data_IF_786512253342
#
_entry.id   IF_786512253342
#
_cell.length_a   1.000
_cell.length_b   1.000
_cell.length_c   1.000
_cell.angle_alpha   90.00
_cell.angle_beta   90.00
_cell.angle_gamma   90.00
#
_symmetry.space_group_name_H-M   'P 1'
#
loop_
_entity.id
_entity.type
_entity.pdbx_description
1 polymer ?
#
# COMPACT_ATOMS: atom_id res chain seq x y z
N UNK A 1 -20.75 4.65 16.28
CA UNK A 1 -20.75 3.25 17.33
C UNK A 1 -19.29 2.80 17.01
N UNK A 2 -18.75 2.39 17.87
CA UNK A 2 -17.09 1.96 17.99
C UNK A 2 -17.27 1.09 17.11
N UNK A 3 -16.76 0.86 16.14
CA UNK A 3 -16.26 -0.18 14.98
C UNK A 3 -16.45 -2.14 15.97
N UNK A 4 -16.56 -3.10 15.43
CA UNK A 4 -16.53 -4.22 15.84
C UNK A 4 -14.79 -4.21 15.97
N UNK A 5 -14.53 -5.17 17.46
CA UNK A 5 -12.92 -5.08 17.61
C UNK A 5 -12.39 -5.97 16.46
N UNK A 6 -11.36 -5.69 15.71
CA UNK A 6 -10.35 -6.24 14.47
C UNK A 6 -10.09 -7.88 15.26
N UNK A 7 -10.37 -8.75 15.07
CA UNK A 7 -10.28 -10.02 15.66
C UNK A 7 -8.40 -9.79 15.42
N UNK A 8 -8.22 -10.65 16.81
CA UNK A 8 -6.84 -10.43 16.70
C UNK A 8 -6.14 -11.87 16.23
N UNK A 9 -5.16 -11.12 14.91
CA UNK A 9 -4.09 -12.37 14.39
C UNK A 9 -4.01 -13.56 15.06
N UNK A 10 -4.31 -14.28 14.47
CA UNK A 10 -4.21 -15.51 14.97
C UNK A 10 -2.51 -16.20 15.12
N UNK A 11 -1.63 -16.16 16.32
CA UNK A 11 -0.41 -16.88 16.62
C UNK A 11 -0.47 -17.74 16.11
N UNK A 12 -1.41 -19.43 16.21
CA UNK A 12 -0.66 -20.39 15.84
C UNK A 12 -0.75 -20.34 13.89
N UNK A 13 0.34 -21.21 13.43
CA UNK A 13 0.43 -21.42 11.64
C UNK A 13 -1.05 -21.67 11.22
N UNK A 14 -1.80 -22.78 11.31
CA UNK A 14 -3.09 -22.96 11.04
C UNK A 14 -3.90 -21.71 11.00
N UNK A 15 -4.20 -21.28 11.94
CA UNK A 15 -4.79 -20.21 11.93
C UNK A 15 -4.82 -19.05 11.09
N UNK A 16 -3.65 -18.92 10.47
CA UNK A 16 -2.94 -17.80 9.54
C UNK A 16 -3.69 -17.95 8.65
N UNK A 17 -3.05 -19.30 7.98
CA UNK A 17 -3.59 -19.55 6.82
C UNK A 17 -4.98 -19.57 6.78
N UNK A 18 -6.04 -20.17 7.69
CA UNK A 18 -7.36 -20.39 7.33
C UNK A 18 -7.57 -18.69 7.23
N UNK A 19 -7.14 -17.39 8.24
CA UNK A 19 -7.02 -16.40 7.91
C UNK A 19 -7.05 -15.02 7.18
N UNK A 20 -5.75 -16.21 6.15
CA UNK A 20 -5.28 -15.66 5.17
C UNK A 20 -6.22 -16.39 3.85
N UNK A 21 -6.81 -17.13 3.34
CA UNK A 21 -7.50 -18.16 2.55
C UNK A 21 -9.32 -17.13 2.74
N UNK A 22 -9.43 -16.66 3.78
CA UNK A 22 -10.52 -15.79 3.99
C UNK A 22 -10.56 -14.45 3.34
N UNK A 23 -9.67 -13.70 3.82
CA UNK A 23 -9.00 -12.88 3.55
C UNK A 23 -8.92 -12.62 1.77
N UNK A 24 -8.40 -13.45 1.36
CA UNK A 24 -8.02 -13.50 -0.36
C UNK A 24 -9.59 -13.82 -0.93
N UNK A 25 -10.29 -14.50 -0.16
CA UNK A 25 -11.94 -14.92 -0.64
C UNK A 25 -12.27 -13.87 -0.59
N UNK A 26 -12.72 -13.06 0.45
CA UNK A 26 -13.46 -11.80 0.64
C UNK A 26 -12.51 -10.65 -0.23
N UNK A 27 -11.17 -10.65 -0.56
CA UNK A 27 -10.93 -9.50 -1.57
C UNK A 27 -11.37 -9.86 -2.92
N UNK A 28 -11.19 -11.09 -3.35
CA UNK A 28 -11.56 -11.28 -4.41
C UNK A 28 -13.13 -11.44 -4.73
N UNK A 29 -13.91 -11.49 -4.07
CA UNK A 29 -15.41 -11.24 -3.89
C UNK A 29 -16.24 -9.65 -3.86
N UNK A 30 -15.25 -8.79 -2.94
CA UNK A 30 -15.40 -7.76 -3.24
C UNK A 30 -15.02 -6.90 -4.47
N UNK A 31 -13.92 -7.32 -5.12
CA UNK A 31 -13.37 -6.86 -6.30
C UNK A 31 -14.74 -7.65 -7.90
N UNK A 32 -14.98 -8.57 -7.53
CA UNK A 32 -16.42 -9.15 -8.37
C UNK A 32 -17.47 -8.18 -8.68
N UNK A 33 -18.03 -7.81 -7.01
CA UNK A 33 -19.45 -7.02 -7.05
C UNK A 33 -18.83 -5.49 -7.22
N UNK A 34 -17.54 -4.72 -6.92
CA UNK A 34 -17.34 -3.60 -7.89
C UNK A 34 -16.73 -3.15 -9.22
N UNK A 35 -16.27 -4.47 -9.29
CA UNK A 35 -15.30 -4.72 -11.01
C UNK A 35 -16.06 -5.63 -12.22
N UNK A 36 -16.82 -6.10 -11.66
CA UNK A 36 -17.32 -7.42 -12.44
C UNK A 36 -18.28 -6.88 -13.60
N UNK A 37 -18.41 -7.64 -14.53
CA UNK A 37 -19.43 -7.26 -15.57
C UNK A 37 -20.43 -6.27 -15.50
N UNK A 38 -20.91 -5.06 -15.94
CA UNK A 38 -21.86 -4.43 -15.90
C UNK A 38 -21.95 -3.52 -14.81
N UNK A 39 -20.63 -3.43 -13.98
CA UNK A 39 -20.32 -2.04 -13.05
C UNK A 39 -19.82 -1.05 -13.74
N UNK A 40 -20.34 0.01 -13.38
CA UNK A 40 -19.72 1.87 -13.71
C UNK A 40 -18.09 1.12 -13.49
N UNK A 41 -17.12 1.82 -14.20
CA UNK A 41 -15.72 2.05 -14.34
C UNK A 41 -15.99 3.44 -12.62
N UNK A 42 -15.70 2.50 -11.64
CA UNK A 42 -15.16 3.52 -10.38
C UNK A 42 -13.56 3.59 -10.06
N UNK A 43 -12.93 4.77 -9.70
CA UNK A 43 -11.78 5.06 -9.68
C UNK A 43 -11.31 4.27 -8.72
N UNK A 44 -10.26 3.23 -8.95
CA UNK A 44 -10.02 2.41 -8.39
C UNK A 44 -8.10 2.73 -8.20
N UNK A 45 -8.01 4.08 -7.34
CA UNK A 45 -5.94 3.92 -7.89
C UNK A 45 -5.22 2.76 -7.13
N UNK A 46 -4.29 2.16 -7.73
CA UNK A 46 -3.65 1.22 -7.60
C UNK A 46 -1.87 1.07 -7.20
N UNK A 47 -1.64 0.62 -6.12
CA UNK A 47 -0.02 1.01 -5.67
C UNK A 47 0.15 2.10 -4.37
N UNK A 48 1.02 3.00 -4.68
CA UNK A 48 1.29 3.65 -3.46
C UNK A 48 0.94 5.17 -4.17
N UNK A 49 0.35 5.74 -3.84
CA UNK A 49 -0.05 7.40 -4.90
C UNK A 49 0.42 8.52 -3.48
N UNK A 50 1.57 8.03 -3.19
CA UNK A 50 2.53 9.37 -2.54
C UNK A 50 3.88 8.66 -2.97
N UNK A 51 4.57 9.45 -3.44
CA UNK A 51 5.82 9.29 -4.22
C UNK A 51 7.03 10.28 -3.72
N UNK A 52 8.30 10.02 -3.79
CA UNK A 52 9.69 11.09 -3.68
C UNK A 52 9.96 10.91 -5.14
N UNK A 53 9.65 12.27 -5.54
CA UNK A 53 10.44 12.59 -6.91
C UNK A 53 12.34 13.15 -6.56
N UNK A 54 13.31 12.31 -7.41
CA UNK A 54 14.85 12.82 -7.06
C UNK A 54 15.44 11.89 -5.77
N UNK A 55 16.45 11.72 -5.34
CA UNK A 55 17.61 11.02 -4.85
C UNK A 55 17.67 12.13 -3.47
N UNK A 56 17.40 11.38 -2.10
CA UNK A 56 17.51 12.17 -0.68
C UNK A 56 19.14 12.50 -0.66
N UNK A 57 19.55 13.72 -0.13
CA UNK A 57 20.55 14.00 0.14
C UNK A 57 21.31 12.74 0.96
N UNK A 58 22.92 12.83 1.10
CA UNK A 58 23.38 11.52 2.17
C UNK A 58 22.71 11.92 3.67
N UNK A 59 22.65 13.44 4.19
CA UNK A 59 22.58 13.81 5.42
C UNK A 59 21.04 13.96 5.69
N UNK A 60 20.25 13.39 4.60
CA UNK A 60 18.96 13.94 4.53
C UNK A 60 18.01 12.87 4.96
N UNK A 61 18.51 11.61 5.97
CA UNK A 61 18.31 10.05 5.78
C UNK A 61 16.69 10.47 7.05
N UNK A 62 16.29 11.24 7.93
CA UNK A 62 15.60 12.03 8.54
C UNK A 62 14.18 12.47 7.72
N UNK A 63 14.79 12.95 6.52
CA UNK A 63 13.28 13.78 5.67
C UNK A 63 12.32 12.63 5.05
N UNK A 64 13.35 11.29 4.47
CA UNK A 64 12.97 10.54 3.96
C UNK A 64 11.38 9.95 4.76
N UNK A 65 11.79 9.50 6.14
CA UNK A 65 11.00 8.95 6.99
C UNK A 65 9.67 10.08 7.54
N UNK A 66 10.18 11.90 7.77
CA UNK A 66 9.08 12.86 8.08
C UNK A 66 8.27 13.21 6.84
N UNK A 67 8.95 12.67 5.18
CA UNK A 67 7.77 12.35 4.20
C UNK A 67 6.85 10.78 4.47
N UNK A 68 7.84 9.97 4.45
CA UNK A 68 6.34 8.94 5.22
C UNK A 68 5.80 8.81 6.07
N UNK A 69 5.97 9.40 7.02
CA UNK A 69 5.25 9.49 8.35
C UNK A 69 4.14 11.03 8.35
N UNK A 70 4.66 12.06 6.92
CA UNK A 70 4.08 13.19 6.72
C UNK A 70 3.93 14.34 7.84
N UNK A 71 4.94 14.08 8.67
CA UNK A 71 5.73 15.44 9.26
C UNK A 71 5.83 16.64 7.84
N UNK A 72 4.53 16.90 7.94
CA UNK A 72 4.67 18.26 6.58
C UNK A 72 4.55 19.62 7.84
N UNK A 73 5.33 21.01 7.30
CA UNK A 73 4.90 22.11 8.10
C UNK A 73 4.66 22.52 6.58
N UNK A 74 3.21 23.24 6.58
CA UNK A 74 2.52 24.31 5.55
C UNK A 74 2.65 25.50 5.86
N UNK A 75 3.43 26.37 5.31
CA UNK A 75 3.49 27.50 5.71
C UNK A 75 2.22 28.34 5.10
N UNK A 76 1.31 29.50 5.62
CA UNK A 76 0.16 30.04 4.83
C UNK A 76 0.73 30.78 3.54
N UNK A 77 -0.16 30.65 2.50
CA UNK A 77 -0.21 31.38 1.30
C UNK A 77 0.57 30.88 0.61
N UNK A 78 1.38 29.39 0.67
CA UNK A 78 2.31 28.61 0.25
C UNK A 78 1.14 27.54 -0.91
N UNK A 79 0.35 26.91 -0.48
CA UNK A 79 -0.66 26.36 -1.38
C UNK A 79 -1.65 27.35 -2.60
N UNK A 80 -1.71 26.79 -3.84
CA UNK A 80 -2.18 27.35 -4.43
C UNK A 80 -3.63 27.46 -4.36
N UNK A 81 -4.82 27.65 -5.30
CA UNK A 81 -5.84 27.98 -4.83
C UNK A 81 -6.33 26.32 -5.46
N UNK A 82 -7.20 25.74 -4.59
CA UNK A 82 -7.57 24.26 -5.53
C UNK A 82 -9.13 24.09 -6.16
N UNK A 83 -8.22 23.91 -7.42
CA UNK A 83 -9.57 23.74 -8.20
C UNK A 83 -10.68 22.71 -7.39
N UNK A 84 -11.88 23.16 -8.02
CA UNK A 84 -13.58 22.20 -7.54
C UNK A 84 -12.99 20.78 -7.99
N UNK A 85 -12.86 20.73 -9.04
CA UNK A 85 -13.11 19.56 -9.86
C UNK A 85 -11.66 18.79 -10.80
N UNK A 86 -11.37 17.81 -10.80
CA UNK A 86 -10.55 17.26 -12.13
C UNK A 86 -10.71 16.60 -12.73
N UNK A 87 -10.24 15.80 -14.07
CA UNK A 87 -10.71 14.53 -14.89
C UNK A 87 -9.80 13.89 -14.57
N UNK A 88 -9.89 12.60 -14.50
CA UNK A 88 -9.62 11.33 -14.74
C UNK A 88 -9.98 11.02 -16.22
N UNK A 89 -8.29 10.35 -16.95
CA UNK A 89 -8.49 9.95 -18.10
C UNK A 89 -7.93 8.53 -18.43
N UNK A 90 -8.63 7.41 -19.20
CA UNK A 90 -8.12 6.51 -19.54
C UNK A 90 -7.60 6.62 -21.30
N UNK A 91 -6.66 5.53 -21.38
CA UNK A 91 -6.07 5.51 -22.28
C UNK A 91 -7.42 4.82 -23.77
N UNK A 92 -8.47 4.29 -23.06
CA UNK A 92 -10.00 4.40 -24.24
C UNK A 92 -10.61 5.33 -24.52
N UNK A 93 -10.49 6.76 -23.74
CA UNK A 93 -11.32 7.92 -23.56
C UNK A 93 -12.17 7.88 -23.36
N UNK A 94 -12.07 6.77 -21.99
CA UNK A 94 -13.02 7.32 -20.59
C UNK A 94 -12.67 8.21 -20.03
N UNK A 95 -13.44 8.92 -19.73
CA UNK A 95 -12.99 10.29 -18.33
C UNK A 95 -13.77 10.11 -17.00
N UNK A 96 -13.26 10.63 -16.17
CA UNK A 96 -14.17 10.99 -14.64
C UNK A 96 -13.87 12.12 -14.06
N UNK A 97 -15.32 12.74 -14.08
CA UNK A 97 -15.10 14.05 -13.12
C UNK A 97 -14.85 13.06 -12.06
N UNK A 98 -13.93 13.85 -10.89
CA UNK A 98 -13.84 14.37 -9.20
C UNK A 98 -13.97 15.35 -8.89
N UNK A 99 -13.93 15.23 -7.18
CA UNK A 99 -13.47 16.57 -6.57
C UNK A 99 -11.85 16.43 -6.58
N UNK A 100 -11.21 17.62 -6.68
CA UNK A 100 -9.45 17.50 -6.25
C UNK A 100 -9.53 17.99 -4.46
N UNK A 101 -8.92 16.88 -3.96
CA UNK A 101 -8.65 17.09 -1.96
C UNK A 101 -7.31 18.34 -2.56
N UNK A 102 -7.52 19.38 -1.11
CA UNK A 102 -6.05 20.17 -1.17
C UNK A 102 -5.16 19.59 -0.56
N UNK A 103 -4.36 19.75 -1.03
CA UNK A 103 -3.04 19.30 -0.56
C UNK A 103 -2.79 18.61 1.15
N UNK A 104 -3.02 20.23 2.17
CA UNK A 104 -2.99 19.89 3.55
C UNK A 104 -3.92 18.19 3.92
N UNK A 105 -5.30 18.26 3.02
CA UNK A 105 -6.40 17.80 3.54
C UNK A 105 -5.86 15.68 3.41
N UNK A 106 -5.31 15.84 2.49
CA UNK A 106 -4.32 14.65 2.07
C UNK A 106 -3.34 13.93 2.98
N UNK A 107 -2.71 14.50 3.21
CA UNK A 107 -1.73 14.24 4.66
C UNK A 107 -2.83 14.27 6.34
N UNK A 108 -3.48 15.36 6.40
CA UNK A 108 -4.89 15.12 7.51
C UNK A 108 -5.20 13.80 7.14
N UNK A 109 -5.73 13.35 6.16
CA UNK A 109 -6.81 11.84 5.94
C UNK A 109 -6.10 10.56 6.10
N UNK A 110 -4.59 10.81 5.84
CA UNK A 110 -3.74 9.54 5.29
C UNK A 110 -2.79 9.19 6.29
N UNK A 111 -2.35 9.81 7.26
CA UNK A 111 -1.90 9.83 8.17
C UNK A 111 -2.10 9.89 9.80
N UNK A 112 -1.95 8.68 10.34
CA UNK A 112 -2.28 8.12 11.92
C UNK A 112 -1.97 9.61 12.46
N UNK A 113 -2.64 9.34 13.79
CA UNK A 113 -2.08 10.77 14.73
C UNK A 113 -1.20 10.49 15.26
N UNK A 114 -0.89 8.75 15.54
CA UNK A 114 0.30 8.64 16.57
C UNK A 114 1.48 8.61 15.57
N UNK A 115 1.57 8.78 13.96
CA UNK A 115 2.84 9.06 13.44
C UNK A 115 3.19 10.54 13.39
N UNK A 116 2.33 11.44 13.12
CA UNK A 116 2.49 12.57 13.60
C UNK A 116 2.94 13.15 15.15
N UNK A 117 2.50 12.04 15.81
CA UNK A 117 2.90 12.90 17.42
C UNK A 117 4.48 12.35 17.35
N UNK A 118 5.14 11.65 16.16
CA UNK A 118 6.43 11.34 16.27
C UNK A 118 7.63 12.38 15.40
N UNK A 119 6.88 13.65 14.93
CA UNK A 119 6.95 14.45 14.11
C UNK A 119 7.89 15.43 14.94
N UNK A 120 9.26 16.29 14.39
CA UNK A 120 9.98 17.63 14.77
C UNK A 120 11.16 16.89 15.71
N UNK A 121 11.09 15.80 15.87
CA UNK A 121 12.42 15.41 16.08
C UNK A 121 13.57 14.74 15.50
N UNK A 122 15.01 14.62 15.47
CA UNK A 122 15.88 14.50 14.52
C UNK A 122 16.11 13.28 13.19
N UNK A 123 15.08 12.35 14.02
CA UNK A 123 14.98 11.23 13.05
C UNK A 123 13.84 11.47 12.36
N UNK A 124 12.50 12.25 12.20
CA UNK A 124 11.35 13.07 11.90
C UNK A 124 11.06 14.36 11.82
N UNK A 125 12.13 15.20 11.39
CA UNK A 125 12.09 16.34 11.30
C UNK A 125 11.09 16.88 10.85
N UNK A 126 10.30 17.94 10.92
CA UNK A 126 9.51 18.83 9.73
C UNK A 126 9.64 19.38 8.31
N UNK A 127 9.10 18.92 7.65
CA UNK A 127 9.27 18.70 5.77
C UNK A 127 8.93 20.00 5.85
N UNK A 128 9.47 21.27 5.67
CA UNK A 128 8.34 22.90 5.46
C UNK A 128 8.10 22.74 4.12
N UNK A 129 6.98 22.54 3.35
CA UNK A 129 6.40 22.78 2.11
C UNK A 129 6.64 24.10 1.56
N UNK A 130 7.57 24.75 0.56
CA UNK A 130 7.96 25.78 -0.06
C UNK A 130 7.01 26.43 -1.12
N UNK A 131 6.24 25.45 -1.77
CA UNK A 131 5.57 25.28 -3.23
C UNK A 131 4.44 23.92 -3.09
N UNK A 132 2.98 23.98 -3.87
CA UNK A 132 2.52 22.81 -4.39
C UNK A 132 2.17 23.29 -6.06
N UNK A 133 2.26 22.32 -6.67
CA UNK A 133 1.41 22.30 -8.06
C UNK A 133 0.87 21.49 -8.71
N UNK A 134 -0.07 21.51 -8.86
CA UNK A 134 -1.32 20.68 -9.61
C UNK A 134 -0.18 19.64 -11.73
N UNK A 135 -0.45 18.39 -11.44
CA UNK A 135 0.41 17.84 -12.47
C UNK A 135 -0.52 16.92 -12.88
N UNK A 136 -0.29 16.75 -14.23
CA UNK A 136 -1.11 15.64 -14.59
C UNK A 136 -0.02 14.11 -14.29
N UNK A 137 -0.51 12.94 -14.40
CA UNK A 137 0.60 11.97 -13.97
C UNK A 137 -0.24 10.32 -14.33
N UNK A 138 0.72 9.27 -14.73
CA UNK A 138 0.02 8.09 -15.08
C UNK A 138 -0.09 7.50 -13.50
N UNK A 139 -1.30 6.69 -13.54
CA UNK A 139 -1.20 6.11 -12.25
C UNK A 139 -1.46 4.55 -12.70
N UNK A 140 -1.75 3.55 -12.19
CA UNK A 140 -2.01 2.56 -12.23
C UNK A 140 -3.70 2.19 -11.60
N UNK A 141 -4.48 1.86 -12.28
CA UNK A 141 -5.49 1.69 -11.96
C UNK A 141 -6.44 0.08 -12.02
N UNK A 142 -7.15 -0.13 -11.22
CA UNK A 142 -8.08 -1.22 -11.22
C UNK A 142 -8.84 -1.74 -12.80
N UNK A 143 -8.51 -0.40 -13.60
CA UNK A 143 -9.28 -0.35 -15.12
C UNK A 143 -7.92 -0.19 -16.28
N UNK A 144 -6.55 -0.76 -15.81
CA UNK A 144 -5.20 0.03 -16.39
C UNK A 144 -5.13 1.14 -15.78
N UNK A 145 -4.15 1.71 -16.78
CA UNK A 145 -3.15 2.96 -16.42
C UNK A 145 -4.30 3.88 -16.49
N UNK A 146 -4.30 4.91 -15.56
CA UNK A 146 -4.90 6.47 -15.65
C UNK A 146 -4.43 7.74 -15.73
N UNK A 147 -4.60 8.57 -16.16
CA UNK A 147 -3.94 9.87 -16.45
C UNK A 147 -4.99 10.31 -15.57
N UNK A 148 -3.91 10.88 -14.20
CA UNK A 148 -4.42 11.67 -12.55
C UNK A 148 -3.85 12.64 -12.17
N UNK A 149 -4.70 13.87 -12.03
CA UNK A 149 -4.57 15.07 -11.08
C UNK A 149 -3.42 14.85 -9.86
N UNK A 150 -2.52 14.96 -9.80
CA UNK A 150 -1.18 14.68 -8.48
C UNK A 150 -0.89 16.15 -8.15
N UNK A 151 -0.75 16.15 -7.00
CA UNK A 151 0.23 17.65 -6.29
C UNK A 151 1.59 16.94 -5.99
N UNK A 152 2.42 17.95 -6.53
CA UNK A 152 3.73 17.80 -6.59
C UNK A 152 3.71 18.95 -5.65
N UNK A 153 5.06 18.86 -4.45
CA UNK A 153 5.42 19.31 -3.26
C UNK A 153 6.77 19.74 -3.37
N UNK A 154 7.33 20.79 -3.49
CA UNK A 154 8.29 20.97 -2.66
C UNK A 154 8.95 21.54 -1.38
N UNK A 155 9.69 20.75 -1.37
CA UNK A 155 10.35 21.40 0.94
C UNK A 155 11.56 22.41 0.43
N UNK A 156 11.74 22.92 1.83
CA UNK A 156 12.90 23.51 2.30
C UNK A 156 13.85 22.30 1.89
N UNK A 157 15.32 23.19 1.89
CA UNK A 157 16.46 22.79 2.01
C UNK A 157 16.81 20.93 1.68
N UNK A 158 15.95 20.52 0.83
CA UNK A 158 16.57 19.58 -0.03
C UNK A 158 15.55 19.71 -1.96
N UNK A 159 16.52 19.03 -2.49
CA UNK A 159 16.08 19.04 -4.01
C UNK A 159 14.70 17.96 -4.30
N UNK A 160 14.65 17.15 -3.39
CA UNK A 160 13.61 16.29 -3.40
C UNK A 160 12.18 16.61 -3.22
N UNK A 161 11.61 16.03 -4.14
CA UNK A 161 9.66 16.79 -3.97
C UNK A 161 8.92 15.27 -3.84
N UNK A 162 7.78 15.60 -3.12
CA UNK A 162 6.85 14.69 -2.47
C UNK A 162 5.98 14.74 -3.67
N UNK A 163 5.35 13.56 -4.28
CA UNK A 163 3.93 13.59 -5.38
C UNK A 163 3.18 12.64 -4.34
N UNK A 164 1.65 13.52 -4.39
CA UNK A 164 0.52 12.72 -4.11
C UNK A 164 -0.70 12.97 -4.69
N UNK A 165 -1.56 11.87 -5.10
CA UNK A 165 -2.82 12.14 -5.77
C UNK A 165 -3.84 13.52 -4.91
N UNK A 166 -4.18 14.00 -6.13
CA UNK A 166 -4.93 14.98 -5.81
C UNK A 166 -6.49 15.27 -5.74
N UNK A 167 -6.96 13.88 -5.45
CA UNK A 167 -8.58 13.14 -6.26
C UNK A 167 -8.25 12.42 -5.15
N UNK A 168 -10.15 12.07 -4.63
CA UNK A 168 -10.07 11.05 -3.25
C UNK A 168 -10.17 9.78 -4.11
N UNK A 169 -9.86 8.81 -4.06
CA UNK A 169 -10.67 7.30 -4.09
C UNK A 169 -11.82 6.96 -4.01
N UNK A 170 -12.67 6.44 -4.54
CA UNK A 170 -13.80 6.35 -4.40
C UNK A 170 -14.27 5.36 -3.07
N UNK A 171 -14.90 6.53 -2.22
CA UNK A 171 -15.22 5.35 -0.99
C UNK A 171 -15.72 4.07 -1.01
N UNK A 172 -16.26 3.25 -1.77
CA UNK A 172 -16.39 1.73 -2.20
C UNK A 172 -15.06 1.19 -2.07
N UNK A 173 -13.95 1.81 -2.18
CA UNK A 173 -12.62 0.99 -2.34
C UNK A 173 -11.87 0.90 -0.97
N UNK A 174 -13.34 1.30 0.15
CA UNK A 174 -12.16 1.04 1.36
C UNK A 174 -10.84 -0.04 1.83
N UNK A 175 -10.01 1.16 2.03
CA UNK A 175 -8.95 0.11 2.86
C UNK A 175 -9.58 -0.48 3.87
N UNK A 176 -9.10 -1.83 3.71
CA UNK A 176 -10.11 -2.85 4.57
C UNK A 176 -9.65 -2.13 6.19
N UNK A 177 -10.60 -2.69 6.66
CA UNK A 177 -11.00 -2.63 7.84
C UNK A 177 -9.80 -2.79 8.84
N UNK A 178 -9.14 -1.60 9.87
CA UNK A 178 -8.27 -1.64 10.94
C UNK A 178 -8.03 -2.73 11.05
N UNK A 179 -6.74 -3.41 11.37
CA UNK A 179 -6.25 -4.82 11.28
C UNK A 179 -6.62 -6.15 10.82
N UNK A 180 -6.86 -5.90 9.40
CA UNK A 180 -7.02 -7.18 8.73
C UNK A 180 -5.77 -7.14 7.81
N UNK A 181 -4.42 -6.04 7.86
CA UNK A 181 -3.33 -6.73 7.61
C UNK A 181 -2.27 -7.96 7.77
N UNK A 182 -2.35 -8.57 6.45
CA UNK A 182 -2.08 -10.46 6.95
C UNK A 182 -0.87 -10.02 6.19
N UNK A 183 0.56 -10.17 7.08
CA UNK A 183 1.83 -10.62 6.80
C UNK A 183 2.34 -8.88 5.46
N UNK A 184 3.46 -9.60 4.79
CA UNK A 184 3.73 -8.47 4.14
C UNK A 184 3.08 -8.10 3.45
N UNK A 185 2.49 -6.62 2.53
CA UNK A 185 2.37 -6.16 1.39
C UNK A 185 2.63 -6.68 0.30
N UNK A 186 2.08 -7.31 -0.68
CA UNK A 186 3.10 -7.81 -2.11
C UNK A 186 3.10 -6.49 -2.84
N UNK A 187 4.24 -5.99 -3.22
CA UNK A 187 5.03 -5.01 -4.05
C UNK A 187 4.95 -5.14 -5.80
N UNK A 188 5.37 -6.47 -5.95
CA UNK A 188 5.11 -6.89 -7.72
C UNK A 188 4.62 -8.12 -7.77
N UNK A 189 4.12 -8.52 -9.04
CA UNK A 189 4.49 -9.91 -9.36
C UNK A 189 4.52 -10.33 -10.94
N UNK A 190 5.38 -11.56 -11.11
CA UNK A 190 5.72 -11.56 -12.45
C UNK A 190 4.87 -13.29 -12.62
N UNK A 191 4.45 -13.40 -13.48
CA UNK A 191 3.88 -14.98 -14.12
C UNK A 191 4.74 -15.79 -15.14
N UNK A 192 4.85 -17.32 -14.92
CA UNK A 192 5.56 -17.87 -16.02
C UNK A 192 5.00 -17.90 -17.13
N UNK A 193 5.92 -18.47 -18.16
CA UNK A 193 5.04 -18.38 -19.49
C UNK A 193 3.92 -19.41 -19.40
N UNK A 194 3.47 -20.09 -19.22
CA UNK A 194 2.19 -20.77 -18.94
C UNK A 194 1.42 -20.23 -18.17
N UNK A 195 1.40 -18.83 -17.34
CA UNK A 195 0.19 -17.98 -17.75
C UNK A 195 -0.07 -18.39 -15.50
N UNK A 196 0.50 -19.44 -15.23
CA UNK A 196 0.17 -20.26 -13.72
C UNK A 196 0.55 -19.97 -13.02
N UNK A 197 1.77 -19.84 -13.02
CA UNK A 197 2.82 -19.50 -11.59
C UNK A 197 3.08 -18.13 -11.15
N UNK A 198 2.28 -18.15 -10.29
CA UNK A 198 2.41 -16.82 -10.05
C UNK A 198 3.99 -16.31 -8.70
N UNK A 199 4.70 -15.65 -9.30
CA UNK A 199 6.00 -14.90 -8.52
C UNK A 199 5.88 -13.59 -7.38
N UNK A 200 5.41 -13.57 -6.58
CA UNK A 200 4.86 -11.99 -5.80
C UNK A 200 6.21 -11.62 -5.07
N UNK A 201 6.77 -10.64 -5.35
CA UNK A 201 7.84 -9.63 -4.92
C UNK A 201 7.14 -9.14 -3.61
N UNK A 202 7.77 -8.90 -1.97
CA UNK A 202 7.22 -8.11 -1.34
C UNK A 202 8.79 -7.94 0.00
N UNK A 203 8.16 -6.70 0.59
CA UNK A 203 9.59 -6.54 2.08
C UNK A 203 9.23 -7.22 2.81
N UNK A 204 10.20 -8.05 3.33
CA UNK A 204 10.00 -8.98 4.57
C UNK A 204 11.11 -9.55 5.98
N UNK A 205 11.54 -9.82 6.63
CA UNK A 205 12.01 -10.47 7.29
C UNK A 205 12.81 -11.66 5.89
N UNK A 206 14.21 -12.22 6.34
CA UNK A 206 15.00 -13.05 5.88
C UNK A 206 14.60 -14.68 5.93
N UNK A 207 14.73 -15.69 5.11
CA UNK A 207 14.13 -16.93 5.47
C UNK A 207 15.88 -17.46 6.41
N UNK A 208 15.38 -18.33 7.15
CA UNK A 208 16.83 -18.46 8.14
C UNK A 208 15.92 -19.15 9.16
N UNK A 209 16.74 -19.83 10.49
CA UNK A 209 16.36 -20.13 12.02
C UNK A 209 16.88 -19.20 12.96
N UNK A 210 16.07 -19.09 13.40
CA UNK A 210 16.22 -18.16 15.01
C UNK A 210 15.40 -16.87 14.60
N UNK A 211 14.84 -16.15 16.00
CA UNK A 211 14.10 -14.71 16.47
C UNK A 211 13.92 -13.91 15.29
N UNK A 212 14.64 -14.05 14.23
CA UNK A 212 14.65 -13.09 13.07
C UNK A 212 14.41 -13.75 11.65
N UNK A 213 13.96 -15.14 11.77
CA UNK A 213 13.29 -15.87 10.18
C UNK A 213 12.15 -16.32 10.18
N UNK A 214 11.75 -16.09 8.75
CA UNK A 214 10.09 -15.89 8.49
C UNK A 214 10.38 -17.06 7.14
N UNK A 215 9.78 -17.99 7.10
CA UNK A 215 9.23 -18.50 5.90
C UNK A 215 7.69 -17.92 5.38
N UNK A 216 7.46 -17.47 4.10
CA UNK A 216 6.36 -17.06 3.12
C UNK A 216 5.75 -17.87 2.27
N UNK A 217 4.20 -18.21 2.26
CA UNK A 217 3.47 -18.62 1.59
C UNK A 217 2.43 -17.53 0.73
N UNK A 218 2.04 -18.04 -0.27
CA UNK A 218 0.73 -16.99 -1.29
C UNK A 218 -0.26 -18.18 -1.31
N UNK A 219 -1.35 -17.15 -0.17
CA UNK A 219 -2.53 -18.00 -0.45
C UNK A 219 -3.12 -16.98 -1.63
N UNK A 220 -3.93 -17.44 -1.98
CA UNK A 220 -4.41 -17.26 -3.37
C UNK A 220 -6.35 -17.58 -3.27
N UNK A 221 -7.15 -16.69 -4.07
CA UNK A 221 -8.56 -16.61 -4.36
C UNK A 221 -8.62 -16.17 -5.45
N UNK A 222 -8.99 -17.71 -6.54
CA UNK A 222 -9.35 -17.10 -7.82
C UNK A 222 -10.88 -17.12 -8.17
N UNK A 223 -10.96 -16.16 -8.51
CA UNK A 223 -12.31 -15.69 -9.84
C UNK A 223 -12.28 -15.74 -11.02
N UNK A 224 -13.17 -15.72 -11.43
CA UNK A 224 -13.79 -15.11 -13.10
C UNK A 224 -12.76 -14.21 -13.52
N UNK A 225 -12.92 -12.84 -13.13
CA UNK A 225 -12.28 -11.27 -13.02
C UNK A 225 -11.29 -11.17 -12.42
N UNK A 226 -10.82 -11.98 -11.46
CA UNK A 226 -9.63 -11.48 -10.77
C UNK A 226 -8.99 -12.76 -10.01
N UNK A 227 -7.73 -12.42 -9.44
CA UNK A 227 -6.92 -13.33 -8.31
C UNK A 227 -6.36 -12.45 -7.19
N UNK A 228 -7.00 -12.47 -5.58
CA UNK A 228 -6.65 -12.28 -4.82
C UNK A 228 -5.25 -13.35 -3.84
N UNK A 229 -4.29 -12.10 -4.09
CA UNK A 229 -3.26 -12.91 -3.12
C UNK A 229 -2.66 -12.10 -1.83
N UNK A 230 -2.67 -13.15 -0.66
CA UNK A 230 -2.08 -13.37 0.68
C UNK A 230 -0.97 -13.55 0.45
N UNK A 231 -0.11 -12.98 1.47
CA UNK A 231 1.31 -13.40 2.21
C UNK A 231 1.48 -13.34 3.16
N UNK A 232 1.27 -14.97 3.08
CA UNK A 232 1.01 -15.46 5.08
C UNK A 232 2.80 -15.67 5.46
N UNK A 233 3.21 -15.01 6.67
CA UNK A 233 4.35 -15.44 6.93
C UNK A 233 4.41 -15.56 8.34
N UNK A 234 5.17 -16.96 8.46
CA UNK A 234 5.39 -17.92 9.51
C UNK A 234 6.84 -17.58 10.34
N UNK A 235 6.64 -17.33 11.28
CA UNK A 235 7.91 -17.50 12.17
C UNK A 235 8.80 -18.57 12.35
N UNK A 236 10.13 -19.40 12.06
CA UNK A 236 10.60 -20.24 11.92
C UNK A 236 11.33 -20.23 13.37
N UNK A 237 10.92 -18.95 13.79
CA UNK A 237 11.50 -19.33 16.02
C UNK A 237 10.51 -20.56 16.38
N UNK A 238 11.23 -21.06 17.28
CA UNK A 238 10.09 -22.06 18.34
C UNK A 238 9.48 -20.90 18.78
N UNK A 239 8.04 -21.24 19.46
CA UNK A 239 7.22 -20.30 20.25
C UNK A 239 8.15 -19.88 21.61
N UNK A 240 8.74 -18.91 21.44
CA UNK A 240 9.16 -18.67 22.36
C UNK A 240 7.92 -18.07 24.02
N UNK A 241 8.29 -18.89 25.35
CA UNK A 241 7.30 -18.68 26.12
C UNK A 241 8.04 -17.28 26.67
N UNK A 242 7.15 -16.25 26.45
CA UNK A 242 6.85 -15.13 27.04
C UNK A 242 6.88 -15.05 28.52
N UNK A 243 7.35 -15.53 29.33
CA UNK A 243 7.26 -15.80 30.75
C UNK A 243 8.75 -15.80 31.42
N UNK A 244 9.99 -15.40 30.29
CA UNK A 244 11.02 -14.84 30.70
C UNK A 244 11.30 -13.24 30.44
N UNK A 245 12.01 -12.52 31.50
CA UNK A 245 12.29 -11.00 31.12
C UNK A 245 12.99 -10.94 30.10
N UNK A 246 11.96 -10.03 28.91
CA UNK A 246 12.43 -9.48 28.08
C UNK A 246 13.45 -8.53 27.93
N UNK A 247 14.94 -8.85 28.08
CA UNK A 247 16.54 -8.69 28.25
C UNK A 247 16.92 -8.85 26.71
N UNK A 248 16.85 -9.40 25.56
CA UNK A 248 16.98 -8.87 24.31
C UNK A 248 15.86 -8.41 23.25
N UNK A 249 16.30 -6.83 23.00
CA UNK A 249 15.18 -6.68 22.15
C UNK A 249 16.62 -7.02 20.84
N UNK A 250 16.08 -8.34 20.13
CA UNK A 250 17.06 -9.01 19.09
C UNK A 250 16.59 -7.46 17.97
N UNK A 251 17.54 -7.46 17.78
CA UNK A 251 17.50 -6.22 16.76
C UNK A 251 18.42 -7.12 15.03
N UNK A 252 16.92 -7.21 14.56
CA UNK A 252 17.27 -8.03 13.19
C UNK A 252 17.83 -7.55 12.22
N UNK A 253 19.05 -7.37 11.93
CA UNK A 253 19.67 -6.67 11.24
C UNK A 253 18.83 -6.96 9.32
N UNK A 254 18.39 -7.70 8.93
CA UNK A 254 17.14 -7.46 7.83
C UNK A 254 15.91 -7.35 7.85
N UNK A 255 15.95 -7.10 8.59
CA UNK A 255 14.04 -6.82 8.23
C UNK A 255 13.81 -5.47 7.18
N UNK A 256 12.82 -5.75 6.25
CA UNK A 256 13.09 -4.63 5.74
C UNK A 256 13.43 -5.24 3.79
N UNK A 257 13.98 -6.24 3.97
CA UNK A 257 14.32 -6.45 2.50
C UNK A 257 13.73 -7.23 1.53
N UNK A 258 13.79 -7.45 0.36
CA UNK A 258 12.93 -7.98 -0.58
C UNK A 258 13.10 -9.69 -0.54
N UNK A 259 12.04 -9.60 -1.03
CA UNK A 259 11.48 -11.56 -1.10
C UNK A 259 10.75 -11.86 -2.11
N UNK A 260 10.36 -12.82 -2.12
CA UNK A 260 9.38 -14.17 -3.12
C UNK A 260 8.90 -14.49 -2.81
N UNK A 261 7.69 -14.95 -2.86
CA UNK A 261 6.91 -16.25 -2.82
C UNK A 261 6.60 -16.62 -3.93
N UNK A 262 5.93 -17.74 -4.31
CA UNK A 262 5.43 -18.43 -5.16
C UNK A 262 4.21 -19.21 -5.33
N UNK A 263 2.61 -19.35 -5.90
CA UNK A 263 2.15 -20.09 -6.23
C UNK A 263 1.50 -20.20 -7.21
N UNK A 264 0.76 -21.65 -7.27
CA UNK A 264 0.17 -21.96 -8.72
C UNK A 264 -1.33 -22.28 -8.94
N UNK A 265 -1.47 -20.98 -10.11
CA UNK A 265 -3.21 -21.21 -10.19
C UNK A 265 -3.73 -22.24 -10.90
N UNK A 266 -5.30 -22.65 -10.48
CA UNK A 266 -6.11 -23.57 -11.02
C UNK A 266 -5.92 -23.49 -12.66
N UNK A 267 -5.91 -21.82 -13.23
CA UNK A 267 -6.43 -21.43 -14.25
C UNK A 267 -5.37 -20.30 -14.83
N UNK A 268 -4.48 -20.27 -15.95
CA UNK A 268 -3.71 -19.31 -16.45
C UNK A 268 -4.07 -17.49 -15.71
N UNK A 269 -3.67 -17.12 -15.58
CA UNK A 269 -3.93 -15.28 -14.87
C UNK A 269 -4.59 -15.15 -16.49
N UNK A 270 -3.63 -14.46 -16.91
CA UNK A 270 -4.11 -14.05 -18.74
C UNK A 270 -4.65 -12.39 -18.50
N UNK A 271 -5.56 -11.73 -18.83
CA UNK A 271 -6.07 -10.41 -18.64
C UNK A 271 -6.51 -10.19 -17.24
N UNK A 272 -6.88 -11.12 -16.39
CA UNK A 272 -7.05 -11.10 -14.78
C UNK A 272 -6.24 -10.36 -14.38
N UNK A 273 -6.75 -9.22 -13.59
CA UNK A 273 -5.61 -8.40 -12.34
C UNK A 273 -5.84 -9.20 -11.08
N UNK A 274 -4.20 -8.90 -10.62
CA UNK A 274 -4.17 -10.02 -9.27
C UNK A 274 -4.36 -8.77 -7.98
N UNK A 275 -4.78 -8.89 -6.98
CA UNK A 275 -4.90 -7.65 -5.66
C UNK A 275 -4.42 -8.62 -4.41
N UNK A 276 -3.79 -7.32 -3.94
CA UNK A 276 -3.71 -7.88 -2.15
C UNK A 276 -4.95 -7.82 -1.39
N UNK A 277 -4.94 -7.96 -0.45
CA UNK A 277 -6.21 -8.41 0.65
C UNK A 277 -6.95 -7.18 0.96
N UNK A 278 -6.47 -5.85 0.65
CA UNK A 278 -6.55 -4.52 0.99
C UNK A 278 -7.85 -4.29 -0.38
N UNK A 279 -7.55 -5.18 -1.96
CA UNK A 279 -7.94 -4.86 -2.72
C UNK A 279 -7.06 -3.96 -3.93
N UNK A 280 -6.16 -3.71 -3.52
CA UNK A 280 -5.37 -2.78 -4.20
C UNK A 280 -4.61 -3.91 -5.66
N UNK A 281 -4.60 -3.37 -6.71
CA UNK A 281 -3.63 -4.16 -7.92
C UNK A 281 -2.26 -4.78 -7.15
N UNK A 282 -1.36 -5.69 -7.72
CA UNK A 282 -0.24 -5.68 -7.65
C UNK A 282 0.33 -5.45 -8.88
N UNK A 283 1.53 -5.12 -8.48
CA UNK A 283 1.96 -4.30 -9.92
C UNK A 283 2.36 -5.35 -10.94
N UNK A 284 2.40 -5.73 -12.71
CA UNK A 284 2.98 -6.63 -12.92
C UNK A 284 4.84 -6.53 -13.36
#
# INVERSE_FOLDING_TARGET
SPGPPGAAWPTDPAGRTIAADRLAAAAADRWEREHGAGTPRVFTPTGSYSDQIGTWEPCKGGYKAALINGCLKIPDGVLPATPGHAQIGWPDGTVQRRPIVPPSAIFEQRIPADARASCGDSRNPELTVTSAILVDAPIDTAWGPATVPMWQLSFADTAVRGSVLAVAADPTTAAPEPGQDIGPRPDRLTVSPDGRTLTVSFIGAPPGTGPCGYTYELRTAQRPGVVAVVVVATSTAPPQSLDGPLESTVGCPAVGALRTAATTLDTALGERPAIENRGHLITR
#
